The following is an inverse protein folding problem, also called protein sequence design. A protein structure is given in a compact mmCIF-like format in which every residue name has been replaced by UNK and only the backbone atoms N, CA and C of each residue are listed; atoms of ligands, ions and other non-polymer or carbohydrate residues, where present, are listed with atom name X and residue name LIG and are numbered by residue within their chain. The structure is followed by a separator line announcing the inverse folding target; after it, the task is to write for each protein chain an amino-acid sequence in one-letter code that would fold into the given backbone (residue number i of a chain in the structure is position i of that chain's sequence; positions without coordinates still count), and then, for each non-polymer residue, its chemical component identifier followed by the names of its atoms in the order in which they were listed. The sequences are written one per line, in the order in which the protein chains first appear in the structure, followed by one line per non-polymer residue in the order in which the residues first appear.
data_IF_930260366437
#
_entry.id   IF_930260366437
#
_cell.length_a   1.000
_cell.length_b   1.000
_cell.length_c   1.000
_cell.angle_alpha   90.00
_cell.angle_beta   90.00
_cell.angle_gamma   90.00
#
_symmetry.space_group_name_H-M   'P 1'
#
loop_
_entity.id
_entity.type
_entity.pdbx_description
1 polymer ?
#
# COMPACT_ATOMS: atom_id res chain seq x y z
N UNK A 1 -21.60 -5.04 -1.02
CA UNK A 1 -20.62 -5.84 -0.24
C UNK A 1 -19.94 -4.94 0.74
N UNK A 2 -20.31 -4.42 1.93
CA UNK A 2 -19.51 -4.28 3.28
C UNK A 2 -17.88 -4.64 2.98
N UNK A 3 -17.00 -3.62 2.70
CA UNK A 3 -15.55 -4.52 2.74
C UNK A 3 -15.44 -5.02 4.24
N UNK A 4 -15.11 -6.28 3.85
CA UNK A 4 -15.08 -7.20 5.18
C UNK A 4 -13.55 -6.69 4.92
N UNK A 5 -13.15 -6.45 6.62
CA UNK A 5 -11.45 -6.35 7.33
C UNK A 5 -11.14 -7.95 6.83
N UNK A 6 -10.28 -8.22 5.57
CA UNK A 6 -9.72 -9.71 5.38
C UNK A 6 -9.07 -10.23 6.21
N UNK A 7 -9.72 -10.89 7.11
CA UNK A 7 -9.46 -11.36 8.52
C UNK A 7 -8.03 -12.09 7.99
N UNK A 8 -6.94 -12.05 9.23
CA UNK A 8 -5.73 -12.53 9.24
C UNK A 8 -5.49 -14.08 8.50
N UNK A 9 -4.18 -14.42 8.21
CA UNK A 9 -3.63 -15.18 7.98
C UNK A 9 -3.72 -16.69 9.53
N UNK A 10 -3.93 -15.83 10.75
CA UNK A 10 -3.95 -16.65 11.95
C UNK A 10 -5.55 -17.43 12.10
N UNK A 11 -5.50 -18.51 12.33
CA UNK A 11 -6.55 -19.36 12.70
C UNK A 11 -6.17 -20.34 14.63
N UNK A 12 -6.93 -20.31 14.89
CA UNK A 12 -6.60 -21.24 16.01
C UNK A 12 -8.12 -21.49 17.11
N UNK A 13 -7.50 -22.17 18.55
CA UNK A 13 -8.26 -22.59 19.36
C UNK A 13 -7.90 -22.04 20.80
N UNK A 14 -8.46 -21.75 21.74
CA UNK A 14 -8.39 -21.97 22.90
C UNK A 14 -9.13 -23.10 23.93
N UNK A 15 -8.64 -23.39 24.92
CA UNK A 15 -9.46 -24.81 25.57
C UNK A 15 -10.06 -23.87 27.02
N UNK A 16 -11.37 -23.92 26.63
CA UNK A 16 -12.08 -23.14 27.84
C UNK A 16 -11.48 -23.89 29.02
N UNK A 17 -10.69 -23.06 29.92
CA UNK A 17 -10.36 -23.26 31.50
C UNK A 17 -11.89 -24.10 32.44
N UNK A 18 -12.94 -23.49 32.32
CA UNK A 18 -13.74 -23.66 33.11
C UNK A 18 -14.74 -25.28 32.27
N UNK A 19 -14.67 -25.16 30.95
CA UNK A 19 -15.22 -26.56 30.54
C UNK A 19 -14.45 -27.46 29.48
N UNK A 20 -13.42 -27.53 29.22
CA UNK A 20 -12.53 -28.25 28.44
C UNK A 20 -12.58 -28.31 26.78
N UNK A 21 -13.31 -27.70 26.80
CA UNK A 21 -14.08 -27.33 25.54
C UNK A 21 -13.09 -26.53 24.67
N UNK A 22 -13.08 -26.86 23.37
CA UNK A 22 -12.74 -26.00 22.40
C UNK A 22 -13.44 -24.90 21.99
N UNK A 23 -13.04 -23.40 22.20
CA UNK A 23 -13.50 -22.65 21.08
C UNK A 23 -12.95 -21.69 20.22
N UNK A 24 -13.29 -21.73 19.14
CA UNK A 24 -12.96 -21.14 17.44
C UNK A 24 -12.78 -19.89 17.93
N UNK A 25 -11.52 -19.33 17.61
CA UNK A 25 -11.23 -17.22 17.51
C UNK A 25 -11.17 -17.56 16.07
N UNK A 26 -11.72 -16.34 15.94
CA UNK A 26 -11.69 -15.59 14.72
C UNK A 26 -11.17 -14.35 14.85
N UNK A 27 -9.84 -14.19 14.48
CA UNK A 27 -9.59 -12.79 13.96
C UNK A 27 -9.95 -12.11 12.99
N UNK A 28 -10.45 -10.76 12.88
CA UNK A 28 -10.27 -9.78 12.10
C UNK A 28 -9.06 -9.15 11.99
N UNK A 29 -8.21 -8.76 13.32
CA UNK A 29 -6.47 -8.60 12.90
C UNK A 29 -5.93 -8.79 13.85
N UNK A 30 -4.97 -9.80 13.43
CA UNK A 30 -3.71 -10.15 14.36
C UNK A 30 -2.08 -9.79 13.71
N UNK A 31 -1.81 -9.26 14.04
CA UNK A 31 -0.36 -8.66 14.25
C UNK A 31 0.68 -8.51 15.29
N UNK A 32 1.67 -9.57 14.72
CA UNK A 32 2.65 -9.87 15.69
C UNK A 32 3.80 -8.88 15.06
N UNK A 33 4.39 -7.70 15.57
CA UNK A 33 5.58 -7.09 15.57
C UNK A 33 6.57 -7.62 16.17
N UNK A 34 7.82 -7.10 16.08
CA UNK A 34 8.88 -7.19 16.70
C UNK A 34 9.29 -6.97 18.26
N UNK A 35 8.18 -5.95 18.52
CA UNK A 35 8.21 -5.55 19.98
C UNK A 35 6.39 -5.42 20.53
N UNK A 36 5.75 -6.18 19.63
CA UNK A 36 4.58 -5.39 20.05
C UNK A 36 3.21 -6.78 19.37
N UNK A 37 2.00 -7.10 20.02
CA UNK A 37 1.40 -7.48 19.82
C UNK A 37 0.11 -7.17 19.91
N UNK A 38 -0.64 -7.00 18.49
CA UNK A 38 -2.09 -6.01 18.64
C UNK A 38 -3.08 -6.73 17.49
N UNK A 39 -4.52 -6.55 17.62
CA UNK A 39 -5.14 -6.89 16.91
C UNK A 39 -6.59 -7.19 17.13
N UNK A 40 -7.67 -7.69 17.17
CA UNK A 40 -8.78 -7.93 17.41
C UNK A 40 -9.71 -8.68 16.67
N UNK A 41 -10.98 -9.49 17.09
CA UNK A 41 -11.86 -9.94 16.29
C UNK A 41 -13.54 -10.30 17.05
N UNK A 42 -13.88 -11.42 17.17
CA UNK A 42 -14.57 -11.81 17.69
C UNK A 42 -14.72 -13.04 17.62
N UNK A 43 -15.33 -13.91 18.99
CA UNK A 43 -15.80 -15.42 19.30
C UNK A 43 -17.45 -15.57 19.59
N UNK A 44 -17.73 -16.63 20.62
CA UNK A 44 -18.90 -16.99 20.88
C UNK A 44 -19.08 -16.00 22.24
N UNK A 45 -17.85 -15.57 22.75
CA UNK A 45 -18.37 -14.53 24.21
C UNK A 45 -18.48 -12.85 23.53
N UNK A 46 -17.98 -12.89 22.36
CA UNK A 46 -18.49 -11.29 21.70
C UNK A 46 -16.69 -10.88 20.97
N UNK A 47 -17.10 -9.45 20.50
CA UNK A 47 -16.01 -8.74 20.13
C UNK A 47 -14.68 -8.27 21.61
N UNK A 48 -13.54 -8.67 20.84
CA UNK A 48 -12.23 -8.27 21.26
C UNK A 48 -11.40 -7.67 20.68
N UNK A 49 -10.26 -6.84 21.80
CA UNK A 49 -8.98 -6.93 20.89
C UNK A 49 -7.58 -7.09 21.84
N UNK A 50 -7.11 -7.46 21.08
CA UNK A 50 -5.69 -7.75 21.19
C UNK A 50 -4.50 -6.45 21.80
N UNK A 51 -4.07 -6.77 22.89
CA UNK A 51 -2.85 -5.95 22.65
C UNK A 51 -1.42 -6.75 23.77
N UNK A 52 -0.31 -6.42 23.25
CA UNK A 52 0.81 -7.79 24.26
C UNK A 52 2.12 -6.84 23.45
N UNK A 53 2.74 -7.51 23.77
CA UNK A 53 4.48 -7.51 23.70
C UNK A 53 5.14 -9.28 23.09
N UNK A 54 6.08 -8.82 22.39
CA UNK A 54 7.14 -9.96 21.95
C UNK A 54 7.84 -9.76 22.13
N UNK A 55 9.00 -10.56 22.62
CA UNK A 55 10.07 -10.43 23.42
C UNK A 55 10.87 -12.07 22.05
N UNK A 56 11.58 -11.97 21.27
CA UNK A 56 12.28 -12.76 20.49
C UNK A 56 11.16 -13.52 20.17
N UNK A 57 11.41 -15.21 20.88
CA UNK A 57 10.14 -16.35 20.30
C UNK A 57 9.09 -15.87 21.71
N UNK A 58 9.10 -15.68 22.79
CA UNK A 58 8.04 -15.25 23.60
C UNK A 58 7.15 -14.48 23.62
N UNK A 59 5.76 -14.76 23.75
CA UNK A 59 4.72 -13.95 22.60
C UNK A 59 3.83 -13.65 24.14
N UNK A 60 3.67 -12.47 24.96
CA UNK A 60 2.88 -12.18 25.95
C UNK A 60 1.25 -11.15 25.52
N UNK A 61 0.40 -11.44 25.62
CA UNK A 61 -0.83 -10.44 25.17
C UNK A 61 -2.26 -10.97 25.76
N UNK A 62 -3.40 -9.80 26.02
CA UNK A 62 -4.20 -9.75 26.66
C UNK A 62 -5.10 -9.30 25.53
N UNK A 63 -6.32 -10.02 25.57
CA UNK A 63 -7.75 -10.20 24.89
C UNK A 63 -8.65 -9.10 26.03
N UNK A 64 -9.18 -8.48 25.39
CA UNK A 64 -9.44 -7.42 26.19
C UNK A 64 -11.27 -7.56 25.29
N UNK A 65 -11.92 -8.38 25.91
CA UNK A 65 -13.46 -8.15 25.16
C UNK A 65 -14.26 -6.34 25.21
N UNK A 66 -15.05 -6.34 25.07
CA UNK A 66 -15.72 -4.81 25.15
C UNK A 66 -16.82 -4.77 26.28
N UNK A 67 -16.20 -4.05 26.80
CA UNK A 67 -17.30 -4.14 28.20
C UNK A 67 -17.41 -4.91 29.09
N UNK A 68 -16.51 -6.57 28.96
CA UNK A 68 -16.33 -7.55 29.85
C UNK A 68 -15.02 -7.81 30.23
N UNK A 69 -14.81 -8.94 30.29
CA UNK A 69 -13.47 -9.65 31.20
C UNK A 69 -12.28 -9.19 29.93
N UNK A 70 -10.94 -9.68 30.58
CA UNK A 70 -10.02 -10.37 29.92
C UNK A 70 -9.49 -11.06 29.93
N UNK A 71 -8.63 -11.64 29.02
CA UNK A 71 -7.97 -12.97 29.41
C UNK A 71 -6.24 -12.29 28.79
N UNK A 72 -5.49 -13.16 29.56
CA UNK A 72 -4.02 -12.91 29.58
C UNK A 72 -3.72 -14.33 28.65
N UNK A 73 -2.65 -14.07 27.30
CA UNK A 73 -1.91 -15.28 26.83
C UNK A 73 -0.36 -14.87 26.62
N UNK A 74 0.30 -16.05 27.21
CA UNK A 74 1.81 -16.51 27.20
C UNK A 74 2.05 -17.39 26.45
N UNK A 75 2.67 -17.31 25.56
CA UNK A 75 3.81 -18.58 25.03
C UNK A 75 4.68 -18.11 24.21
N UNK A 76 5.16 -19.20 23.28
CA UNK A 76 6.56 -19.09 22.52
C UNK A 76 5.51 -19.44 21.04
N UNK A 77 6.50 -18.79 19.76
CA UNK A 77 6.30 -18.58 18.88
C UNK A 77 7.53 -19.93 18.34
N UNK A 78 6.84 -21.06 17.51
CA UNK A 78 7.36 -21.81 16.80
C UNK A 78 7.53 -21.76 15.63
N UNK A 79 8.42 -21.83 14.53
CA UNK A 79 8.22 -21.81 13.31
C UNK A 79 8.19 -23.26 12.96
N UNK A 80 7.17 -23.74 11.42
CA UNK A 80 6.53 -24.63 11.23
C UNK A 80 7.44 -25.09 9.87
N UNK A 81 7.88 -26.46 9.33
CA UNK A 81 7.77 -26.54 8.09
C UNK A 81 6.87 -25.90 7.09
N UNK A 82 7.47 -25.43 5.56
CA UNK A 82 6.82 -24.80 5.09
C UNK A 82 6.77 -23.12 5.27
N UNK A 83 7.30 -22.53 6.30
CA UNK A 83 6.90 -21.43 7.22
C UNK A 83 6.12 -20.79 7.78
N UNK A 84 5.08 -21.96 7.58
CA UNK A 84 4.22 -21.95 8.78
C UNK A 84 4.31 -21.38 10.39
N UNK A 85 3.72 -20.82 10.91
CA UNK A 85 3.82 -20.19 12.60
C UNK A 85 2.68 -20.68 13.17
N UNK A 86 3.52 -20.85 14.52
CA UNK A 86 1.94 -21.78 15.81
C UNK A 86 2.63 -21.14 16.93
N UNK A 87 1.82 -20.29 18.01
CA UNK A 87 1.79 -19.96 19.03
C UNK A 87 1.01 -20.87 20.07
N UNK A 88 2.10 -21.28 20.96
CA UNK A 88 1.44 -22.49 21.85
C UNK A 88 2.39 -21.88 23.37
N UNK A 89 1.22 -22.07 23.91
CA UNK A 89 1.12 -21.66 25.19
C UNK A 89 0.07 -21.21 26.50
N UNK A 90 0.01 -20.93 27.61
CA UNK A 90 -0.75 -20.91 28.36
C UNK A 90 -1.68 -19.50 28.21
N UNK A 91 -3.02 -19.47 29.24
CA UNK A 91 -4.51 -18.75 29.46
C UNK A 91 -4.34 -18.87 30.40
N UNK A 92 -4.63 -17.22 30.85
CA UNK A 92 -5.11 -16.98 32.63
C UNK A 92 -5.87 -15.89 32.53
N UNK A 93 -6.99 -15.49 33.49
CA UNK A 93 -7.33 -14.48 34.09
C UNK A 93 -6.59 -13.15 34.60
N UNK A 94 -5.86 -12.19 33.73
CA UNK A 94 -5.08 -11.65 34.49
C UNK A 94 -6.02 -10.84 35.90
N UNK A 95 -5.27 -10.98 36.59
CA UNK A 95 -5.54 -10.25 38.26
C UNK A 95 -6.21 -8.67 37.87
N UNK A 96 -7.44 -8.60 38.03
CA UNK A 96 -8.27 -7.24 37.88
C UNK A 96 -8.76 -6.42 39.60
N UNK A 97 -7.78 -6.10 40.15
CA UNK A 97 -7.78 -5.32 40.83
C UNK A 97 -6.28 -4.83 41.90
N UNK A 98 -6.87 -3.54 42.14
CA UNK A 98 -5.67 -3.04 43.19
C UNK A 98 -6.01 -4.09 44.29
N UNK A 99 -4.60 -4.57 44.75
CA UNK A 99 -4.23 -5.53 46.06
C UNK A 99 -5.00 -5.10 47.21
N UNK A 100 -6.22 -5.86 47.51
CA UNK A 100 -6.93 -5.47 48.64
C UNK A 100 -8.45 -5.30 48.31
N UNK A 101 -8.75 -5.36 47.01
CA UNK A 101 -10.43 -5.11 46.81
C UNK A 101 -10.83 -7.15 47.35
N UNK A 102 -11.91 -6.64 48.39
CA UNK A 102 -12.29 -8.39 48.66
C UNK A 102 -13.18 -8.96 47.18
N UNK A 103 -13.75 -8.31 46.58
CA UNK A 103 -13.79 -8.92 45.15
C UNK A 103 -13.30 -9.42 44.17
N UNK A 104 -12.26 -9.88 44.70
CA UNK A 104 -10.99 -10.67 44.01
C UNK A 104 -11.14 -12.37 44.20
N UNK A 105 -12.34 -12.52 43.21
CA UNK A 105 -12.74 -14.04 43.39
C UNK A 105 -11.26 -14.87 42.62
N UNK A 106 -10.66 -15.31 43.43
CA UNK A 106 -9.34 -16.18 42.64
C UNK A 106 -9.96 -16.97 42.51
N UNK A 107 -10.44 -17.26 41.00
CA UNK A 107 -10.31 -18.59 40.30
C UNK A 107 -9.50 -19.33 40.41
N UNK A 108 -8.73 -20.36 41.37
CA UNK A 108 -7.59 -20.97 41.25
C UNK A 108 -8.26 -22.22 40.34
N UNK A 109 -7.93 -22.07 39.12
CA UNK A 109 -8.28 -22.86 37.76
C UNK A 109 -6.87 -23.61 37.30
N UNK A 110 -6.41 -24.35 36.91
CA UNK A 110 -5.39 -24.48 36.21
C UNK A 110 -5.34 -23.85 34.48
N UNK A 111 -4.21 -23.58 34.23
CA UNK A 111 -4.18 -22.27 33.31
C UNK A 111 -4.63 -23.53 32.09
N UNK A 112 -4.94 -22.53 31.27
CA UNK A 112 -5.43 -23.09 29.95
C UNK A 112 -4.74 -23.09 28.95
N UNK A 113 -4.57 -24.20 28.21
CA UNK A 113 -3.93 -24.36 27.06
C UNK A 113 -4.18 -23.26 25.79
N UNK A 114 -3.86 -22.70 25.18
CA UNK A 114 -4.03 -21.99 23.60
C UNK A 114 -3.09 -22.58 22.48
N UNK A 115 -3.72 -22.57 21.27
CA UNK A 115 -2.83 -22.99 20.07
C UNK A 115 -3.56 -21.88 18.78
N UNK A 116 -2.16 -20.74 18.27
CA UNK A 116 -2.57 -19.95 17.17
C UNK A 116 -1.58 -20.74 15.96
N UNK A 117 -2.47 -20.71 14.80
CA UNK A 117 -1.37 -21.47 13.44
C UNK A 117 -1.97 -19.92 12.49
N UNK A 118 -0.73 -20.00 12.42
CA UNK A 118 -0.68 -18.57 10.78
C UNK A 118 -0.22 -19.84 9.96
N UNK A 119 -1.27 -19.94 8.18
CA UNK A 119 -0.71 -20.42 7.67
C UNK A 119 -0.58 -19.14 6.34
N UNK A 120 1.09 -19.38 6.32
CA UNK A 120 1.72 -18.49 5.37
C UNK A 120 1.25 -18.86 3.73
N UNK A 121 0.85 -20.33 3.55
CA UNK A 121 0.87 -20.26 2.26
C UNK A 121 -0.74 -19.80 1.89
N UNK A 122 -1.55 -19.99 2.67
CA UNK A 122 -3.05 -19.20 2.83
C UNK A 122 -2.93 -17.13 2.63
N UNK A 123 -1.75 -16.92 3.69
CA UNK A 123 -1.57 -15.58 3.45
C UNK A 123 -1.00 -15.14 2.19
N UNK A 124 0.16 -15.97 1.38
CA UNK A 124 0.97 -15.49 0.31
C UNK A 124 0.00 -15.69 -0.91
N UNK A 125 -1.34 -16.82 -0.89
CA UNK A 125 -2.45 -16.83 -2.16
C UNK A 125 -3.18 -15.48 -1.91
N UNK A 126 -3.56 -15.25 -1.07
CA UNK A 126 -4.39 -13.56 -0.63
C UNK A 126 -3.58 -12.45 -1.12
N UNK A 127 -2.09 -12.41 -0.33
CA UNK A 127 -1.43 -11.54 -1.29
C UNK A 127 -1.47 -11.63 -3.12
N UNK A 128 -1.37 -12.81 -3.36
CA UNK A 128 -1.25 -12.93 -4.99
C UNK A 128 -2.26 -12.31 -5.34
N UNK A 129 -3.61 -12.87 -4.56
CA UNK A 129 -5.20 -12.61 -5.16
C UNK A 129 -5.24 -10.78 -5.10
N UNK A 130 -4.93 -10.11 -4.08
CA UNK A 130 -5.08 -9.01 -3.95
C UNK A 130 -4.27 -8.01 -5.06
N UNK A 131 -3.03 -8.62 -5.22
CA UNK A 131 -2.42 -7.71 -6.51
C UNK A 131 -2.72 -8.20 -7.27
N UNK A 132 -3.72 -8.98 -7.52
CA UNK A 132 -3.90 -9.58 -8.82
C UNK A 132 -5.20 -8.50 -9.32
N UNK A 133 -6.18 -8.15 -8.21
CA UNK A 133 -7.43 -7.34 -7.84
C UNK A 133 -6.98 -5.85 -8.24
N UNK A 134 -5.94 -5.71 -7.58
CA UNK A 134 -5.28 -4.23 -7.72
C UNK A 134 -4.92 -4.08 -9.54
N UNK A 135 -3.86 -5.47 -10.44
CA UNK A 135 -3.61 -5.26 -11.36
C UNK A 135 -5.14 -5.14 -12.37
N UNK A 136 -5.81 -5.99 -12.21
CA UNK A 136 -7.06 -5.54 -13.52
C UNK A 136 -7.97 -4.38 -12.67
N UNK A 137 -7.93 -4.34 -11.20
CA UNK A 137 -8.44 -2.50 -11.31
C UNK A 137 -7.67 -1.47 -12.16
N UNK A 138 -6.48 -1.72 -11.75
CA UNK A 138 -5.47 -0.65 -12.79
C UNK A 138 -5.74 -0.63 -14.31
N UNK A 139 -5.65 -1.49 -14.44
CA UNK A 139 -5.96 -2.69 -16.54
C UNK A 139 -7.29 -1.85 -16.80
N UNK A 140 -8.22 -2.00 -16.22
CA UNK A 140 -9.83 -1.72 -16.26
C UNK A 140 -9.52 -0.32 -16.20
N UNK A 141 -8.93 0.06 -15.43
CA UNK A 141 -9.32 1.71 -15.26
C UNK A 141 -8.92 2.88 -17.08
N UNK A 142 -7.40 1.85 -16.94
CA UNK A 142 -6.59 2.35 -18.08
C UNK A 142 -7.10 2.24 -19.59
N UNK A 143 -8.29 0.82 -19.83
CA UNK A 143 -8.30 0.56 -21.07
C UNK A 143 -9.92 1.61 -20.94
N UNK A 144 -10.13 1.59 -19.94
CA UNK A 144 -11.60 2.76 -20.11
C UNK A 144 -11.16 4.22 -20.47
N UNK A 145 -10.38 4.59 -19.71
CA UNK A 145 -9.60 6.08 -20.15
C UNK A 145 -8.91 5.63 -21.27
N UNK A 146 -8.30 4.82 -21.99
CA UNK A 146 -7.81 4.88 -23.47
C UNK A 146 -8.97 4.95 -24.28
N UNK A 147 -9.69 4.33 -24.21
CA UNK A 147 -10.57 4.47 -25.51
C UNK A 147 -11.67 5.37 -25.32
N UNK A 148 -12.26 5.97 -24.17
CA UNK A 148 -13.56 7.57 -24.08
C UNK A 148 -12.35 8.14 -23.95
N UNK A 149 -11.19 8.49 -23.19
CA UNK A 149 -10.14 9.73 -23.23
C UNK A 149 -9.45 9.97 -24.13
N UNK A 150 -8.44 8.87 -24.11
CA UNK A 150 -7.54 9.52 -25.29
C UNK A 150 -7.50 9.23 -26.75
N UNK A 151 -7.98 7.96 -26.94
CA UNK A 151 -8.36 7.47 -29.07
C UNK A 151 -9.14 9.51 -29.22
N UNK A 152 -10.61 9.17 -28.75
CA UNK A 152 -11.25 9.95 -28.80
C UNK A 152 -10.95 11.56 -28.68
N UNK A 153 -10.33 11.86 -27.98
CA UNK A 153 -9.87 12.83 -27.71
C UNK A 153 -8.85 13.35 -28.94
N UNK A 154 -7.87 12.67 -28.65
CA UNK A 154 -6.34 12.87 -30.11
C UNK A 154 -6.92 12.50 -31.04
N UNK A 155 -7.98 11.84 -32.05
CA UNK A 155 -8.65 11.98 -33.07
C UNK A 155 -8.97 13.85 -33.01
N UNK A 156 -9.79 14.19 -32.10
CA UNK A 156 -10.60 15.00 -32.54
C UNK A 156 -9.41 15.92 -32.21
N UNK A 157 -8.42 16.08 -31.75
CA UNK A 157 -7.51 17.19 -31.63
C UNK A 157 -6.47 17.25 -32.75
N UNK A 158 -6.02 15.35 -33.58
CA UNK A 158 -5.66 16.03 -35.36
C UNK A 158 -6.49 16.18 -36.25
N UNK A 159 -7.76 16.14 -36.01
CA UNK A 159 -8.73 16.54 -37.17
C UNK A 159 -9.27 18.30 -36.94
N UNK A 160 -8.59 18.64 -35.72
CA UNK A 160 -8.53 20.15 -35.47
C UNK A 160 -7.32 20.85 -36.34
N UNK A 161 -5.94 20.00 -35.75
CA UNK A 161 -5.15 20.72 -36.46
C UNK A 161 -5.00 20.45 -37.77
N UNK A 162 -5.77 19.41 -38.72
CA UNK A 162 -5.73 19.72 -39.56
C UNK A 162 -6.61 20.61 -40.44
N UNK A 163 -7.66 20.86 -40.01
CA UNK A 163 -8.52 21.77 -40.32
C UNK A 163 -8.34 23.28 -40.25
N UNK A 164 -7.48 23.67 -39.27
CA UNK A 164 -7.02 24.99 -38.84
C UNK A 164 -5.80 25.42 -39.01
N UNK A 165 -6.05 26.64 -38.96
CA UNK A 165 -4.39 27.93 -39.23
C UNK A 165 -4.19 27.96 -37.77
N UNK A 166 -3.30 26.61 -37.02
CA UNK A 166 -3.13 27.11 -36.03
C UNK A 166 -2.04 28.04 -35.72
N UNK A 167 -1.90 28.63 -34.72
CA UNK A 167 -0.53 29.43 -34.31
C UNK A 167 0.61 28.85 -33.85
N UNK A 168 1.70 28.41 -33.40
CA UNK A 168 2.68 27.80 -33.51
C UNK A 168 2.65 27.47 -31.62
N UNK A 169 1.84 28.51 -30.96
CA UNK A 169 1.76 27.48 -29.79
C UNK A 169 0.65 26.82 -29.51
N UNK A 170 -0.34 27.21 -30.43
CA UNK A 170 -1.20 26.19 -30.02
C UNK A 170 -1.54 24.78 -30.93
N UNK A 171 -0.19 25.02 -31.76
CA UNK A 171 0.31 23.91 -32.73
C UNK A 171 1.27 22.50 -31.34
N UNK A 172 2.00 23.21 -31.03
CA UNK A 172 2.47 22.30 -29.54
C UNK A 172 2.04 22.34 -28.66
N UNK A 173 0.69 22.76 -28.31
CA UNK A 173 0.03 22.67 -26.83
C UNK A 173 -0.75 21.58 -27.32
N UNK A 174 -1.02 21.20 -28.20
CA UNK A 174 -2.02 20.06 -28.74
C UNK A 174 -1.09 19.21 -28.84
N UNK A 175 -0.08 19.14 -29.94
CA UNK A 175 0.59 17.65 -29.94
C UNK A 175 1.51 17.42 -28.53
N UNK A 176 1.52 18.20 -27.40
CA UNK A 176 2.09 17.86 -26.39
C UNK A 176 1.09 17.14 -25.45
N UNK A 177 -0.57 17.74 -25.66
CA UNK A 177 -1.84 16.91 -24.91
C UNK A 177 -1.75 15.43 -25.48
N UNK A 178 -1.63 15.40 -26.78
CA UNK A 178 -2.12 14.07 -27.85
C UNK A 178 -0.26 13.25 -27.29
N UNK A 179 0.61 13.33 -27.14
CA UNK A 179 1.34 12.85 -26.86
C UNK A 179 1.54 12.36 -25.14
N UNK A 180 1.00 13.52 -24.67
CA UNK A 180 0.69 12.68 -22.95
C UNK A 180 0.01 11.97 -22.62
N UNK A 181 -1.60 12.55 -23.43
CA UNK A 181 -2.40 10.91 -23.02
C UNK A 181 -1.90 9.63 -23.96
N UNK A 182 -1.55 9.93 -24.96
CA UNK A 182 -0.84 8.40 -25.82
C UNK A 182 0.39 8.22 -24.92
N UNK A 183 1.18 8.48 -24.53
CA UNK A 183 2.00 8.20 -23.95
C UNK A 183 1.40 7.46 -21.88
N UNK A 184 0.74 8.24 -21.59
CA UNK A 184 -0.24 7.87 -20.63
C UNK A 184 -1.01 6.49 -20.70
N UNK A 185 -2.15 6.08 -21.65
CA UNK A 185 -2.37 5.40 -22.41
C UNK A 185 -1.40 4.05 -22.72
N UNK A 186 0.06 4.10 -22.79
CA UNK A 186 0.53 3.13 -23.44
C UNK A 186 1.37 2.42 -21.91
N UNK A 187 1.68 3.43 -21.21
CA UNK A 187 2.67 2.82 -20.44
C UNK A 187 2.30 2.21 -18.94
N UNK A 188 0.80 2.79 -18.94
CA UNK A 188 0.08 1.71 -17.23
C UNK A 188 -0.01 0.46 -17.50
N UNK A 189 -0.66 0.01 -19.28
CA UNK A 189 -0.89 -1.63 -19.47
C UNK A 189 0.55 -2.31 -19.68
N UNK A 190 1.51 -1.28 -20.49
CA UNK A 190 2.54 -2.04 -21.01
C UNK A 190 3.65 -2.22 -19.73
N UNK A 191 3.66 -1.83 -18.33
CA UNK A 191 4.16 -1.68 -17.09
C UNK A 191 3.18 -2.55 -16.57
N UNK A 192 1.87 -2.93 -16.23
CA UNK A 192 1.07 -4.05 -15.97
C UNK A 192 1.00 -5.50 -16.89
N UNK A 193 1.56 -5.40 -17.68
CA UNK A 193 1.78 -6.51 -18.38
C UNK A 193 2.96 -7.00 -18.38
N UNK A 194 4.42 -6.64 -18.31
CA UNK A 194 5.38 -6.68 -17.77
C UNK A 194 5.36 -7.56 -16.49
N UNK A 195 5.11 -6.74 -14.96
CA UNK A 195 4.53 -6.82 -14.18
C UNK A 195 4.30 -8.50 -13.77
N UNK A 196 2.84 -8.32 -14.70
CA UNK A 196 2.16 -9.57 -14.74
C UNK A 196 2.99 -10.79 -15.08
N UNK A 197 3.46 -10.22 -16.11
CA UNK A 197 4.35 -11.85 -16.52
C UNK A 197 5.96 -12.09 -15.82
N UNK A 198 6.11 -10.75 -14.89
CA UNK A 198 7.54 -11.51 -14.35
C UNK A 198 6.33 -12.14 -12.94
N UNK A 199 5.62 -11.78 -12.13
CA UNK A 199 5.25 -12.93 -11.24
C UNK A 199 4.83 -14.09 -11.68
N UNK A 200 4.54 -13.92 -13.11
CA UNK A 200 3.96 -15.33 -14.06
C UNK A 200 4.85 -16.38 -13.52
N UNK A 201 6.40 -15.74 -13.98
CA UNK A 201 7.51 -16.62 -14.23
C UNK A 201 7.84 -17.29 -12.95
N UNK A 202 7.89 -15.99 -11.71
CA UNK A 202 8.22 -16.52 -10.25
C UNK A 202 7.39 -17.24 -9.99
N UNK A 203 6.08 -17.39 -10.33
CA UNK A 203 4.76 -18.34 -9.62
C UNK A 203 4.89 -19.79 -10.21
N UNK A 204 5.78 -19.28 -11.42
CA UNK A 204 5.70 -21.30 -12.60
C UNK A 204 7.01 -21.90 -11.76
N UNK A 205 7.96 -20.82 -11.38
CA UNK A 205 9.43 -21.96 -11.00
C UNK A 205 9.11 -22.08 -9.37
N UNK A 206 8.33 -21.14 -8.54
CA UNK A 206 7.82 -21.63 -7.41
C UNK A 206 6.75 -22.79 -7.13
N UNK A 207 6.32 -22.77 -8.03
CA UNK A 207 5.87 -24.68 -8.55
C UNK A 207 6.16 -25.58 -9.13
N UNK A 208 6.97 -25.57 -9.41
CA UNK A 208 8.27 -26.51 -9.55
C UNK A 208 9.35 -27.40 -8.65
N UNK A 209 9.64 -26.62 -7.42
CA UNK A 209 10.40 -26.83 -6.28
C UNK A 209 10.82 -26.34 -5.30
N UNK A 210 10.58 -26.41 -4.25
CA UNK A 210 10.71 -25.23 -2.90
C UNK A 210 12.34 -25.63 -3.19
N UNK A 211 13.03 -24.74 -2.35
CA UNK A 211 14.53 -24.97 -2.19
C UNK A 211 15.03 -26.08 -1.64
N UNK A 212 16.14 -26.95 -1.92
CA UNK A 212 16.30 -27.74 -1.19
C UNK A 212 17.06 -27.16 0.20
N UNK A 213 16.19 -27.26 1.29
CA UNK A 213 16.32 -26.63 2.71
C UNK A 213 17.68 -27.39 3.11
N UNK A 214 18.70 -27.03 2.44
CA UNK A 214 19.59 -27.57 3.26
C UNK A 214 19.66 -27.60 4.78
N UNK A 215 19.25 -28.34 5.44
CA UNK A 215 19.24 -28.77 6.43
C UNK A 215 20.63 -28.79 7.14
N UNK A 216 21.09 -27.77 7.93
CA UNK A 216 23.02 -27.94 8.39
C UNK A 216 22.76 -28.56 9.65
N UNK A 217 23.31 -30.27 9.04
CA UNK A 217 23.22 -31.36 10.35
C UNK A 217 24.58 -30.23 11.05
N UNK A 218 23.93 -30.27 12.50
CA UNK A 218 24.88 -29.80 13.91
C UNK A 218 25.96 -30.80 13.84
N UNK A 219 27.03 -30.50 13.48
CA UNK A 219 28.22 -30.83 13.93
C UNK A 219 28.35 -31.02 15.24
N UNK A 220 28.41 -31.54 16.13
CA UNK A 220 28.53 -32.14 17.32
C UNK A 220 30.18 -31.70 17.56
N UNK A 221 30.72 -29.93 18.39
CA UNK A 221 31.91 -30.02 18.93
C UNK A 221 32.10 -30.73 19.65
N UNK A 222 32.95 -31.69 20.20
CA UNK A 222 33.51 -31.90 21.12
C UNK A 222 33.94 -31.03 22.52
N UNK A 223 33.70 -31.28 23.75
CA UNK A 223 34.64 -30.47 24.79
C UNK A 223 36.56 -30.24 24.63
N UNK A 224 36.89 -29.90 23.99
CA UNK A 224 38.38 -29.64 24.21
C UNK A 224 38.62 -28.70 25.90
N UNK A 225 39.64 -29.61 26.99
CA UNK A 225 40.76 -29.29 27.62
C UNK A 225 40.33 -27.47 27.92
N UNK A 226 40.58 -27.41 29.45
CA UNK A 226 41.01 -25.76 30.09
C UNK A 226 42.63 -25.51 29.66
N UNK A 227 43.12 -24.45 29.05
CA UNK A 227 43.76 -23.88 28.86
C UNK A 227 44.01 -22.05 29.15
N UNK A 228 44.73 -22.44 30.31
CA UNK A 228 45.11 -20.65 31.27
C UNK A 228 46.53 -20.18 30.00
N UNK A 229 45.58 -18.65 30.21
CA UNK A 229 46.76 -17.52 29.04
C UNK A 229 46.16 -16.61 28.98
N UNK A 230 46.50 -15.78 30.06
CA UNK A 230 46.37 -14.21 29.57
C UNK A 230 46.72 -13.53 28.70
N UNK A 231 45.88 -12.45 28.16
CA UNK A 231 45.95 -11.85 26.93
C UNK A 231 44.40 -11.00 26.68
N UNK A 232 44.13 -10.06 27.42
CA UNK A 232 43.23 -9.26 27.71
C UNK A 232 43.70 -7.60 27.73
N UNK A 233 43.25 -7.47 26.23
CA UNK A 233 42.42 -6.24 25.51
C UNK A 233 43.16 -6.07 23.82
N UNK A 234 42.16 -6.10 22.91
CA UNK A 234 41.81 -5.46 21.54
C UNK A 234 41.53 -7.11 20.60
N UNK A 235 40.22 -7.58 21.50
CA UNK A 235 39.47 -8.39 20.01
C UNK A 235 38.14 -8.25 20.27
N UNK A 236 37.66 -7.00 20.02
CA UNK A 236 36.24 -6.88 19.84
C UNK A 236 36.02 -7.35 18.44
N UNK A 237 36.36 -8.38 18.13
CA UNK A 237 35.95 -9.14 16.81
C UNK A 237 35.03 -9.16 16.70
N UNK A 238 34.46 -8.68 15.50
CA UNK A 238 33.05 -8.76 15.24
C UNK A 238 32.44 -10.01 15.27
N UNK A 239 31.37 -10.15 16.20
CA UNK A 239 30.56 -11.10 16.63
C UNK A 239 29.35 -10.68 15.86
N UNK A 240 29.15 -10.36 14.39
CA UNK A 240 28.05 -10.06 13.67
C UNK A 240 27.46 -11.52 13.60
N UNK A 241 26.89 -11.96 13.35
CA UNK A 241 26.10 -13.12 13.95
C UNK A 241 25.53 -13.30 12.03
N UNK A 242 25.45 -14.58 12.16
CA UNK A 242 25.59 -14.97 10.39
C UNK A 242 24.36 -14.46 9.69
N UNK A 243 23.31 -14.27 10.36
CA UNK A 243 22.02 -13.82 10.05
C UNK A 243 22.15 -12.07 9.47
N UNK A 244 23.36 -11.37 10.44
CA UNK A 244 23.45 -9.96 10.25
C UNK A 244 23.84 -9.69 8.90
N UNK A 245 25.49 -10.66 8.57
CA UNK A 245 25.62 -10.94 7.52
C UNK A 245 25.04 -10.64 6.33
N UNK A 246 24.11 -11.81 6.06
CA UNK A 246 23.51 -12.36 5.31
C UNK A 246 21.78 -11.16 4.92
N UNK A 247 21.55 -10.56 6.31
CA UNK A 247 20.92 -9.83 5.67
C UNK A 247 21.36 -8.39 4.54
N UNK A 248 23.04 -7.79 5.30
CA UNK A 248 23.58 -7.41 4.83
C UNK A 248 24.16 -7.37 3.22
N UNK A 249 24.66 -8.59 3.23
CA UNK A 249 24.48 -9.19 1.48
C UNK A 249 23.33 -9.04 0.77
N UNK A 250 21.89 -9.21 1.41
CA UNK A 250 20.47 -9.29 0.49
C UNK A 250 20.63 -7.72 0.40
N UNK A 251 20.57 -6.89 1.61
CA UNK A 251 20.66 -4.93 1.34
C UNK A 251 21.50 -4.57 0.32
N UNK A 252 22.86 -4.92 -0.18
CA UNK A 252 23.49 -4.60 -1.40
C UNK A 252 23.52 -5.24 -2.04
N UNK A 253 22.75 -6.73 -2.51
CA UNK A 253 22.37 -6.72 -3.78
C UNK A 253 21.12 -6.27 -3.98
N UNK A 254 20.36 -6.04 -3.77
CA UNK A 254 19.03 -5.33 -3.70
C UNK A 254 18.98 -4.05 -3.89
N UNK A 255 20.23 -3.16 -3.76
CA UNK A 255 20.85 -1.66 -3.73
C UNK A 255 21.23 -1.94 -5.52
N UNK A 256 22.04 -2.49 -5.53
CA UNK A 256 22.40 -2.98 -6.89
C UNK A 256 21.23 -3.12 -7.92
N UNK A 257 20.24 -3.98 -7.61
CA UNK A 257 19.56 -4.49 -8.57
C UNK A 257 18.34 -3.04 -9.03
N UNK A 258 18.24 -2.12 -7.37
CA UNK A 258 17.35 -1.02 -7.77
C UNK A 258 18.45 0.09 -8.28
N UNK A 259 19.63 0.16 -8.54
CA UNK A 259 20.18 0.91 -9.58
C UNK A 259 20.58 0.60 -10.74
N UNK A 260 20.18 -0.37 -11.01
CA UNK A 260 19.98 -1.23 -12.62
C UNK A 260 18.61 -0.86 -13.43
N UNK A 261 17.96 -1.08 -12.31
CA UNK A 261 16.20 -0.99 -12.71
C UNK A 261 15.56 0.56 -12.30
N UNK A 262 16.42 1.32 -13.00
CA UNK A 262 16.00 2.68 -12.51
C UNK A 262 14.21 3.45 -12.81
N UNK A 263 14.21 2.39 -14.02
CA UNK A 263 12.71 2.53 -14.63
C UNK A 263 12.06 1.71 -14.54
N UNK A 264 12.37 0.60 -13.63
CA UNK A 264 11.18 -0.65 -13.77
C UNK A 264 10.66 -0.03 -11.75
N UNK A 265 11.50 0.08 -10.82
CA UNK A 265 11.13 0.42 -10.18
C UNK A 265 11.28 -0.78 -9.07
N UNK A 266 12.67 -0.83 -8.37
CA UNK A 266 12.75 -2.40 -7.76
C UNK A 266 12.32 -1.83 -6.23
N UNK A 267 11.20 -2.39 -5.72
CA UNK A 267 10.38 -2.18 -4.50
C UNK A 267 11.08 -3.15 -3.15
N UNK A 268 12.28 -4.59 -3.76
CA UNK A 268 12.73 -5.32 -3.20
C UNK A 268 13.83 -4.71 -2.11
N UNK A 269 14.20 -3.64 -2.49
CA UNK A 269 15.11 -2.79 -1.35
C UNK A 269 14.23 -2.44 -0.60
N UNK A 270 13.22 -1.69 -0.70
CA UNK A 270 12.62 -1.37 0.65
C UNK A 270 11.92 -2.54 1.23
N UNK A 271 11.45 -3.47 0.57
CA UNK A 271 11.11 -4.86 1.58
C UNK A 271 12.11 -5.53 2.17
N UNK A 272 12.93 -5.73 1.70
CA UNK A 272 14.38 -5.67 2.73
C UNK A 272 14.10 -4.93 4.33
N UNK A 273 14.43 -3.72 3.41
CA UNK A 273 14.55 -2.92 4.92
C UNK A 273 13.36 -2.63 5.60
N UNK A 274 12.61 -3.42 5.16
CA UNK A 274 11.12 -3.15 6.15
C UNK A 274 11.17 -4.59 6.73
N UNK A 275 12.04 -5.43 6.52
CA UNK A 275 12.36 -6.61 7.64
C UNK A 275 13.04 -6.31 8.74
N UNK A 276 13.94 -5.10 8.57
CA UNK A 276 14.36 -5.02 9.83
C UNK A 276 13.44 -3.78 10.98
N UNK A 277 12.85 -4.35 12.34
CA UNK A 277 11.75 -3.53 12.89
C UNK A 277 12.51 -2.54 13.76
N UNK A 278 14.45 -2.53 14.13
CA UNK A 278 15.12 -2.14 15.14
C UNK A 278 15.22 -0.34 14.70
N UNK A 279 15.01 -0.28 13.36
CA UNK A 279 15.06 0.93 12.92
C UNK A 279 14.22 2.38 13.16
N UNK A 280 14.29 2.98 14.22
CA UNK A 280 13.25 3.45 14.75
C UNK A 280 12.78 4.59 13.81
N UNK A 281 11.67 4.22 13.08
CA UNK A 281 10.89 4.63 12.13
C UNK A 281 9.66 5.82 13.25
N UNK A 282 9.97 6.57 13.49
CA UNK A 282 8.84 7.23 14.15
C UNK A 282 6.94 7.14 13.54
N UNK A 283 7.15 6.48 12.37
CA UNK A 283 5.96 6.61 11.41
C UNK A 283 5.30 4.98 11.66
N UNK A 284 4.17 4.51 11.87
CA UNK A 284 3.75 3.10 12.07
C UNK A 284 4.16 2.29 10.77
N UNK A 285 3.93 0.99 11.33
CA UNK A 285 4.06 0.34 10.17
C UNK A 285 2.65 -0.77 10.24
N UNK A 286 1.62 0.31 9.22
CA UNK A 286 0.49 0.00 8.91
C UNK A 286 0.38 0.44 7.28
N UNK A 287 -0.15 -0.56 6.69
CA UNK A 287 -0.54 -0.18 5.19
C UNK A 287 -1.32 0.91 4.54
N UNK A 288 -1.32 1.52 3.94
CA UNK A 288 -1.44 2.62 3.68
C UNK A 288 -3.34 2.84 2.83
N UNK A 289 -3.78 1.92 2.34
CA UNK A 289 -5.02 1.67 2.68
C UNK A 289 -5.79 1.60 3.82
N UNK A 290 -4.94 1.23 4.75
CA UNK A 290 -5.37 0.97 6.17
C UNK A 290 -5.62 2.82 6.46
N UNK A 291 -4.65 3.54 6.75
CA UNK A 291 -4.29 4.44 6.79
C UNK A 291 -5.05 5.47 6.54
N UNK A 292 -5.91 5.46 5.04
CA UNK A 292 -6.79 6.09 4.68
C UNK A 292 -8.23 5.80 4.44
N UNK A 293 -8.39 4.52 5.00
CA UNK A 293 -9.57 3.95 5.36
C UNK A 293 -9.92 4.06 7.14
N UNK A 294 -8.95 3.86 7.83
CA UNK A 294 -9.45 3.98 9.33
C UNK A 294 -8.91 5.38 9.69
N UNK A 295 -8.79 6.45 9.24
CA UNK A 295 -8.31 8.06 9.60
C UNK A 295 -8.86 8.77 8.74
N UNK A 296 -10.29 9.02 9.69
CA UNK A 296 -11.25 9.90 8.92
C UNK A 296 -10.71 11.25 8.23
N UNK A 297 -10.04 11.65 8.89
CA UNK A 297 -8.69 13.04 8.87
C UNK A 297 -8.08 12.86 7.36
N UNK A 298 -7.43 11.73 7.18
CA UNK A 298 -6.54 11.73 5.93
C UNK A 298 -7.28 11.49 5.46
N UNK A 299 -8.43 11.09 5.03
CA UNK A 299 -9.34 10.83 3.71
C UNK A 299 -9.85 12.18 3.29
N UNK A 300 -10.37 12.65 4.64
CA UNK A 300 -10.77 13.70 4.54
C UNK A 300 -10.10 15.04 3.22
N UNK A 301 -8.70 14.92 3.88
CA UNK A 301 -7.68 16.05 3.14
C UNK A 301 -7.33 15.35 1.38
N UNK A 302 -7.15 13.91 1.68
CA UNK A 302 -7.19 13.85 0.06
C UNK A 302 -8.11 14.02 -0.32
N UNK A 303 -9.44 13.70 0.06
CA UNK A 303 -10.87 14.08 -0.77
C UNK A 303 -10.81 15.24 -0.96
N UNK A 304 -11.06 16.06 -0.07
CA UNK A 304 -10.31 17.91 -0.43
C UNK A 304 -9.80 18.47 -1.17
N UNK A 305 -8.44 17.44 -1.83
CA UNK A 305 -7.17 17.90 -2.94
C UNK A 305 -8.10 17.67 -3.84
N UNK A 306 -8.42 16.45 -4.38
CA UNK A 306 -9.06 15.52 -5.55
C UNK A 306 -10.43 16.69 -6.05
N UNK A 307 -11.47 17.36 -4.68
CA UNK A 307 -12.36 18.14 -5.26
C UNK A 307 -11.97 19.22 -5.43
N UNK A 308 -10.88 19.92 -5.01
CA UNK A 308 -10.68 20.97 -5.47
C UNK A 308 -9.92 20.82 -6.69
N UNK A 309 -9.03 19.69 -7.22
CA UNK A 309 -8.60 20.02 -8.48
C UNK A 309 -9.58 19.70 -9.29
N UNK A 310 -10.55 18.59 -9.27
CA UNK A 310 -11.52 18.46 -9.84
C UNK A 310 -12.58 20.01 -10.41
N UNK A 311 -12.90 20.57 -8.99
CA UNK A 311 -13.41 22.11 -9.22
C UNK A 311 -12.63 22.95 -9.87
N UNK A 312 -11.47 23.08 -9.93
CA UNK A 312 -10.91 23.80 -10.66
C UNK A 312 -10.83 23.43 -12.23
N UNK A 313 -10.53 22.20 -12.30
CA UNK A 313 -11.17 21.77 -14.09
C UNK A 313 -11.60 22.24 -14.67
N UNK A 314 -13.21 22.36 -13.86
CA UNK A 314 -14.49 22.16 -14.41
C UNK A 314 -14.82 23.80 -14.61
N UNK A 315 -14.03 24.64 -13.76
CA UNK A 315 -14.21 26.19 -13.50
C UNK A 315 -12.98 26.56 -14.80
N UNK A 316 -12.41 26.26 -15.16
CA UNK A 316 -11.52 26.99 -16.27
C UNK A 316 -12.21 27.75 -17.21
N UNK A 317 -13.19 27.62 -17.85
CA UNK A 317 -13.59 27.71 -19.05
C UNK A 317 -13.97 29.38 -18.56
N UNK A 318 -14.63 29.05 -17.36
CA UNK A 318 -15.65 30.03 -16.66
C UNK A 318 -14.62 31.35 -15.61
N UNK A 319 -13.57 30.73 -15.48
CA UNK A 319 -12.88 31.70 -15.21
C UNK A 319 -11.65 32.44 -15.76
N UNK A 320 -11.40 31.39 -16.83
CA UNK A 320 -10.22 32.64 -17.57
C UNK A 320 -10.65 32.61 -19.11
N UNK A 321 -10.13 33.86 -19.55
CA UNK A 321 -10.70 34.54 -20.62
C UNK A 321 -9.19 33.33 -22.03
N UNK A 322 -10.07 32.38 -22.09
CA UNK A 322 -9.15 31.16 -23.48
C UNK A 322 -9.69 31.67 -24.73
N UNK A 323 -8.88 32.61 -25.14
CA UNK A 323 -9.32 33.24 -26.53
C UNK A 323 -8.61 32.24 -27.98
N UNK A 324 -9.28 32.25 -28.95
CA UNK A 324 -8.77 31.80 -30.24
C UNK A 324 -7.39 32.65 -30.72
N UNK A 325 -7.11 33.54 -30.30
CA UNK A 325 -6.13 34.00 -30.80
C UNK A 325 -4.62 33.91 -29.44
N UNK A 326 -4.84 33.83 -28.65
CA UNK A 326 -3.55 34.09 -27.55
C UNK A 326 -3.82 32.35 -26.46
N UNK A 327 -4.57 31.83 -27.19
CA UNK A 327 -4.56 30.55 -26.39
C UNK A 327 -4.72 30.60 -25.05
N UNK A 328 -4.30 29.40 -24.00
CA UNK A 328 -4.12 29.30 -22.71
C UNK A 328 -3.56 30.75 -22.16
N UNK A 329 -4.20 31.42 -21.29
CA UNK A 329 -3.47 32.59 -20.50
C UNK A 329 -2.69 31.94 -19.59
N UNK A 330 -1.38 32.66 -19.41
CA UNK A 330 -0.35 32.36 -18.32
C UNK A 330 -0.94 32.19 -17.00
N UNK A 331 -1.83 32.96 -16.65
CA UNK A 331 -3.12 32.78 -15.41
C UNK A 331 -3.31 31.60 -15.16
N UNK A 332 -3.93 31.26 -16.05
CA UNK A 332 -4.25 29.43 -15.91
C UNK A 332 -3.31 28.18 -15.55
N UNK A 333 -2.46 28.57 -16.80
CA UNK A 333 -1.25 27.77 -16.65
C UNK A 333 -0.30 27.32 -14.87
N UNK A 334 -0.38 28.34 -14.34
CA UNK A 334 -0.23 28.85 -12.94
C UNK A 334 -0.69 28.43 -11.86
N UNK A 335 -2.15 28.33 -12.35
CA UNK A 335 -3.05 28.13 -11.26
C UNK A 335 -3.35 26.61 -11.30
N UNK A 336 -3.13 25.71 -12.46
CA UNK A 336 -2.88 24.50 -12.59
C UNK A 336 -1.47 23.79 -11.99
N UNK A 337 -0.74 24.54 -12.40
CA UNK A 337 0.61 24.12 -11.54
C UNK A 337 0.48 24.50 -9.70
N UNK A 338 0.01 25.39 -9.51
CA UNK A 338 -0.03 25.63 -8.25
C UNK A 338 -1.33 24.18 -7.38
N UNK A 339 -2.45 24.02 -7.59
CA UNK A 339 -3.44 23.14 -7.69
C UNK A 339 -2.53 21.34 -7.69
N UNK A 340 -1.92 21.08 -8.73
CA UNK A 340 -1.50 20.36 -9.04
C UNK A 340 0.42 20.09 -8.00
N UNK A 341 0.47 20.78 -7.88
CA UNK A 341 1.63 20.53 -6.64
C UNK A 341 1.08 20.61 -5.51
N UNK A 342 0.05 20.83 -4.81
CA UNK A 342 -0.94 21.00 -3.85
C UNK A 342 -1.08 19.57 -3.43
N UNK A 343 -1.81 18.93 -4.69
CA UNK A 343 -2.45 17.28 -4.62
C UNK A 343 -1.10 16.46 -4.34
N UNK A 344 0.18 16.98 -5.37
CA UNK A 344 1.76 15.94 -5.22
C UNK A 344 1.79 16.31 -3.72
N UNK A 345 1.89 17.59 -3.53
CA UNK A 345 2.20 17.66 -1.68
C UNK A 345 1.22 16.64 -0.69
N UNK A 346 0.00 16.50 -1.03
CA UNK A 346 -0.82 15.70 -0.35
C UNK A 346 -0.83 13.88 -0.08
N UNK A 347 -0.64 13.91 -1.70
CA UNK A 347 0.25 12.56 -1.60
C UNK A 347 1.53 12.11 -1.44
N UNK A 348 2.69 12.94 -1.13
CA UNK A 348 3.34 13.14 -0.20
C UNK A 348 3.30 12.78 1.45
N UNK A 349 2.93 13.96 1.65
CA UNK A 349 2.33 14.03 3.34
C UNK A 349 1.77 12.61 3.26
N UNK A 350 0.87 12.27 2.73
CA UNK A 350 -0.28 10.56 3.10
C UNK A 350 0.89 9.66 3.39
N UNK A 351 2.02 9.22 2.48
CA UNK A 351 3.07 8.60 2.32
C UNK A 351 3.88 8.64 3.38
N UNK A 352 4.30 9.63 3.68
CA UNK A 352 4.95 9.37 4.66
C UNK A 352 4.75 9.56 6.09
N UNK A 353 2.92 9.16 6.26
CA UNK A 353 2.16 8.36 7.31
C UNK A 353 2.51 7.36 7.89
N UNK A 354 2.61 6.35 6.59
CA UNK A 354 3.34 4.77 6.66
C UNK A 354 4.74 4.60 6.85
N UNK A 355 5.16 3.55 7.43
CA UNK A 355 6.51 3.38 8.00
C UNK A 355 7.11 3.33 6.01
N UNK A 356 6.54 2.40 5.38
CA UNK A 356 7.10 2.10 4.30
C UNK A 356 6.85 2.76 3.22
N UNK A 357 6.15 4.01 3.32
CA UNK A 357 6.27 5.49 2.42
C UNK A 357 7.44 6.13 2.93
N UNK A 358 7.54 5.88 3.82
CA UNK A 358 8.79 6.88 4.80
C UNK A 358 9.65 6.57 3.86
N UNK A 359 9.95 4.97 3.94
CA UNK A 359 11.52 4.54 3.39
C UNK A 359 11.50 4.86 2.28
N UNK A 360 10.07 4.23 1.03
CA UNK A 360 10.23 4.81 -0.07
C UNK A 360 11.00 6.25 -0.45
N UNK A 361 10.33 7.35 0.32
CA UNK A 361 10.61 8.67 0.16
C UNK A 361 12.50 8.86 0.49
N UNK A 362 13.11 8.46 1.55
CA UNK A 362 14.50 7.98 1.80
C UNK A 362 15.39 7.26 0.89
N UNK A 363 15.22 5.82 0.01
CA UNK A 363 15.54 5.37 -0.45
C UNK A 363 15.88 4.50 -1.42
N UNK A 364 14.53 5.29 -1.66
CA UNK A 364 13.82 4.66 -3.74
C UNK A 364 13.00 6.55 -3.67
N UNK A 365 14.21 7.47 -4.12
CA UNK A 365 14.11 8.97 -4.45
C UNK A 365 13.49 8.90 -6.17
N UNK A 366 14.28 8.07 -6.99
CA UNK A 366 14.04 7.62 -8.16
C UNK A 366 12.48 7.34 -8.49
N UNK A 367 12.01 6.38 -7.73
CA UNK A 367 10.29 5.77 -7.76
C UNK A 367 9.76 6.66 -7.52
N UNK A 368 10.08 7.64 -6.81
CA UNK A 368 9.32 8.90 -6.01
C UNK A 368 9.01 9.48 -7.25
N UNK A 369 10.26 9.93 -7.72
CA UNK A 369 10.26 11.14 -8.59
C UNK A 369 9.77 10.48 -9.84
N UNK A 370 10.04 8.93 -10.34
CA UNK A 370 8.72 8.77 -11.73
C UNK A 370 7.26 8.98 -11.56
N UNK A 371 6.84 8.33 -10.47
CA UNK A 371 5.70 8.36 -9.78
C UNK A 371 4.70 9.89 -9.83
N UNK A 372 5.82 10.78 -9.09
CA UNK A 372 5.25 12.16 -9.20
C UNK A 372 5.38 12.87 -10.82
N UNK A 373 6.09 12.19 -11.54
CA UNK A 373 5.81 12.71 -12.84
C UNK A 373 4.62 11.85 -13.83
N UNK A 374 4.67 11.00 -13.40
CA UNK A 374 3.43 10.17 -13.95
C UNK A 374 2.08 10.66 -13.58
N UNK A 375 1.80 11.48 -11.98
CA UNK A 375 0.83 11.89 -11.63
C UNK A 375 0.71 12.80 -12.51
N UNK A 376 1.62 14.02 -12.22
CA UNK A 376 1.81 15.46 -13.05
C UNK A 376 1.25 15.07 -14.35
N UNK A 377 1.30 14.11 -15.03
CA UNK A 377 1.60 14.03 -16.17
C UNK A 377 -0.06 13.94 -16.56
N UNK A 378 -0.96 12.97 -15.71
CA UNK A 378 -2.29 12.56 -15.65
C UNK A 378 -3.33 13.55 -15.52
N UNK A 379 -2.63 14.46 -14.55
CA UNK A 379 -3.66 15.47 -14.12
C UNK A 379 -3.49 17.03 -15.12
N UNK A 380 -1.98 16.67 -16.15
CA UNK A 380 -1.95 17.85 -16.79
C UNK A 380 -2.90 17.61 -17.90
N UNK A 381 -2.84 16.35 -18.12
CA UNK A 381 -3.73 15.31 -19.48
C UNK A 381 -5.72 16.05 -19.42
N UNK A 382 -5.88 16.12 -18.19
CA UNK A 382 -7.22 16.36 -18.15
C UNK A 382 -7.38 17.81 -18.03
N UNK A 383 -6.27 18.66 -17.74
CA UNK A 383 -6.55 19.97 -17.68
C UNK A 383 -6.47 20.31 -19.53
N UNK A 384 -4.93 19.84 -19.82
CA UNK A 384 -5.21 20.12 -21.58
C UNK A 384 -6.50 19.77 -22.05
N UNK A 385 -7.27 18.53 -22.22
CA UNK A 385 -8.49 18.27 -22.48
C UNK A 385 -9.49 19.50 -22.06
N UNK A 386 -9.54 19.64 -21.27
CA UNK A 386 -10.82 20.95 -20.63
C UNK A 386 -10.40 22.34 -21.27
N UNK A 387 -9.02 22.80 -21.20
CA UNK A 387 -8.46 23.51 -22.21
C UNK A 387 -8.71 23.76 -23.32
N UNK A 388 -8.54 22.86 -23.82
CA UNK A 388 -8.88 22.57 -25.50
C UNK A 388 -10.09 22.82 -25.76
N UNK A 389 -11.47 22.14 -25.16
CA UNK A 389 -12.30 22.13 -25.25
C UNK A 389 -12.78 23.58 -25.35
N UNK A 390 -12.34 24.21 -24.46
CA UNK A 390 -12.75 25.95 -24.43
C UNK A 390 -12.51 26.88 -25.13
N UNK A 391 -11.07 26.18 -25.89
CA UNK A 391 -10.41 26.49 -26.95
C UNK A 391 -11.43 26.21 -28.37
N UNK A 392 -11.59 25.48 -28.27
CA UNK A 392 -12.50 25.08 -29.83
C UNK A 392 -13.89 25.88 -29.49
N UNK A 393 -14.77 26.10 -28.50
CA UNK A 393 -15.76 27.07 -28.28
C UNK A 393 -15.60 28.11 -28.67
N UNK A 394 -14.23 28.57 -28.32
CA UNK A 394 -14.03 30.28 -28.53
C UNK A 394 -14.12 30.64 -29.98
N UNK A 395 -13.11 29.33 -30.32
CA UNK A 395 -12.56 29.57 -31.94
C UNK A 395 -13.89 29.32 -32.67
N UNK A 396 -15.31 28.75 -32.27
CA UNK A 396 -16.40 28.90 -32.86
C UNK A 396 -16.05 27.63 -33.78
N UNK A 397 -15.60 26.74 -33.74
CA UNK A 397 -14.96 24.92 -34.28
C UNK A 397 -16.54 24.61 -33.57
N UNK A 398 -16.76 23.48 -34.61
CA UNK A 398 -17.68 22.90 -34.58
C UNK A 398 -17.86 21.51 -33.58
N UNK A 399 -16.31 21.10 -33.67
CA UNK A 399 -15.83 19.87 -32.86
C UNK A 399 -15.95 20.41 -31.18
N UNK A 400 -16.28 21.50 -31.10
CA UNK A 400 -16.38 22.28 -29.28
C UNK A 400 -17.09 20.92 -28.98
N UNK A 401 -18.43 20.32 -29.21
CA UNK A 401 -19.44 19.84 -29.32
C UNK A 401 -19.18 18.16 -29.00
N UNK A 402 -18.56 17.32 -29.73
CA UNK A 402 -17.76 16.56 -29.69
C UNK A 402 -16.74 15.84 -28.53
N UNK A 403 -16.02 16.91 -28.71
CA UNK A 403 -14.86 17.12 -27.37
C UNK A 403 -15.12 17.67 -25.83
N UNK A 404 -16.69 18.36 -25.53
CA UNK A 404 -17.00 17.99 -24.27
C UNK A 404 -17.76 17.26 -24.04
N UNK A 405 -18.59 16.39 -25.15
CA UNK A 405 -19.55 15.53 -24.77
C UNK A 405 -18.58 14.50 -24.54
N UNK A 406 -17.39 14.38 -25.19
CA UNK A 406 -16.05 12.99 -24.84
C UNK A 406 -15.57 13.20 -23.17
N UNK A 407 -15.27 14.52 -23.46
CA UNK A 407 -14.91 14.85 -21.87
C UNK A 407 -15.99 14.90 -20.50
N UNK A 408 -17.28 15.28 -20.55
CA UNK A 408 -17.98 15.14 -19.75
C UNK A 408 -18.04 13.42 -19.22
N UNK A 409 -18.31 12.65 -20.62
CA UNK A 409 -18.65 10.88 -20.13
C UNK A 409 -17.71 10.37 -19.53
N UNK A 410 -16.11 10.79 -20.83
CA UNK A 410 -15.35 9.77 -20.12
C UNK A 410 -14.37 10.18 -18.95
N UNK A 411 -14.22 11.63 -18.82
CA UNK A 411 -13.28 12.42 -17.80
C UNK A 411 -14.29 12.49 -16.63
N UNK A 412 -15.50 13.23 -16.66
CA UNK A 412 -16.46 13.55 -15.72
C UNK A 412 -17.27 12.55 -14.85
N UNK A 413 -17.66 11.78 -15.74
CA UNK A 413 -18.54 10.90 -15.24
C UNK A 413 -18.24 9.16 -14.93
N UNK A 414 -17.02 8.83 -15.81
CA UNK A 414 -16.25 7.38 -15.41
C UNK A 414 -15.15 7.28 -15.09
N UNK A 415 -14.40 8.49 -15.09
CA UNK A 415 -13.57 8.88 -13.80
C UNK A 415 -13.26 10.03 -12.86
N UNK A 416 -13.54 10.83 -12.79
CA UNK A 416 -13.85 11.96 -11.62
C UNK A 416 -14.49 11.25 -10.30
N UNK A 417 -16.13 11.26 -11.12
CA UNK A 417 -17.24 11.09 -10.51
C UNK A 417 -16.94 10.09 -9.73
N UNK A 418 -16.78 8.75 -9.99
CA UNK A 418 -16.64 7.42 -9.21
C UNK A 418 -15.37 7.61 -8.56
N UNK A 419 -13.68 7.94 -8.81
CA UNK A 419 -13.11 8.10 -8.04
C UNK A 419 -13.28 9.12 -6.79
N UNK A 420 -14.09 10.17 -7.07
CA UNK A 420 -14.54 10.76 -5.79
C UNK A 420 -15.41 10.42 -4.72
N UNK A 421 -16.33 9.65 -5.18
CA UNK A 421 -17.25 8.58 -4.30
C UNK A 421 -16.64 7.30 -4.02
N UNK A 422 -15.94 6.96 -4.56
CA UNK A 422 -14.87 5.26 -3.80
C UNK A 422 -13.79 6.04 -2.87
N UNK A 423 -13.15 6.99 -3.03
CA UNK A 423 -12.30 7.97 -2.01
C UNK A 423 -12.88 8.33 -0.46
N UNK A 424 -14.10 8.99 -1.30
CA UNK A 424 -15.25 9.54 -0.03
C UNK A 424 -15.68 8.79 0.81
N UNK A 425 -16.13 7.50 0.54
CA UNK A 425 -17.02 6.06 1.17
C UNK A 425 -15.30 5.14 1.74
N UNK A 426 -14.46 5.16 1.19
CA UNK A 426 -13.41 4.67 2.18
C UNK A 426 -13.53 3.00 1.48
N UNK A 427 -14.38 2.77 0.50
CA UNK A 427 -14.46 1.50 -0.32
C UNK A 427 -13.29 1.31 -1.57
N UNK A 428 -13.27 0.25 -1.83
CA UNK A 428 -12.30 0.07 -3.46
C UNK A 428 -11.14 1.66 -3.52
N UNK A 429 -10.19 1.66 -2.35
CA UNK A 429 -9.11 2.40 -2.22
C UNK A 429 -8.34 2.35 -3.85
N UNK A 430 -7.96 1.25 -3.77
CA UNK A 430 -6.77 1.65 -5.34
C UNK A 430 -7.37 2.09 -6.49
N UNK A 431 -8.78 1.89 -6.90
CA UNK A 431 -9.87 2.25 -7.60
C UNK A 431 -9.41 3.61 -7.50
N UNK A 432 -10.21 4.32 -6.40
CA UNK A 432 -10.16 5.62 -5.73
C UNK A 432 -8.96 6.45 -6.20
N UNK A 433 -7.77 5.85 -5.89
CA UNK A 433 -6.61 6.16 -6.11
C UNK A 433 -6.17 6.06 -7.60
N UNK A 434 -6.27 5.56 -8.68
CA UNK A 434 -6.04 5.48 -9.57
C UNK A 434 -6.92 6.60 -10.64
N UNK A 435 -8.31 6.51 -10.33
CA UNK A 435 -9.27 7.50 -11.20
C UNK A 435 -8.65 8.67 -10.75
N UNK A 436 -8.39 9.05 -9.65
CA UNK A 436 -7.77 10.44 -9.28
C UNK A 436 -6.02 10.82 -9.27
N UNK A 437 -5.70 9.87 -10.17
CA UNK A 437 -4.49 10.13 -10.89
C UNK A 437 -3.19 10.52 -9.33
N UNK A 438 -3.20 9.46 -8.78
CA UNK A 438 -2.61 9.40 -7.48
C UNK A 438 -1.59 8.36 -6.96
N UNK A 439 -1.01 8.52 -8.13
CA UNK A 439 0.26 7.66 -8.46
C UNK A 439 1.24 6.98 -7.82
N UNK A 440 1.35 8.45 -6.70
CA UNK A 440 2.18 8.15 -5.56
C UNK A 440 1.24 7.15 -4.44
N UNK A 441 0.50 7.43 -4.18
CA UNK A 441 0.23 6.50 -3.41
C UNK A 441 -0.58 5.12 -3.86
N UNK A 442 -0.57 5.06 -5.18
CA UNK A 442 -0.92 3.87 -6.00
C UNK A 442 0.41 2.66 -5.54
N UNK A 443 1.86 3.33 -6.09
CA UNK A 443 2.97 2.69 -5.46
C UNK A 443 2.93 2.34 -4.25
N UNK A 444 2.52 2.50 -3.27
CA UNK A 444 2.53 1.98 -1.91
C UNK A 444 1.08 1.16 -1.48
N UNK A 445 0.72 0.72 -2.17
CA UNK A 445 -0.12 -0.27 -2.01
C UNK A 445 0.31 -1.42 -2.16
N UNK A 446 0.34 -1.86 -0.80
CA UNK A 446 0.78 -3.10 -0.20
C UNK A 446 -0.83 -3.77 0.28
N UNK A 447 -0.86 -5.27 0.05
CA UNK A 447 -2.42 -6.08 1.44
C UNK A 447 -1.81 -5.32 2.38
N UNK A 448 -3.09 -4.80 3.17
CA UNK A 448 -2.82 -4.76 4.19
C UNK A 448 -2.76 -6.68 4.96
N UNK A 449 -2.02 -6.93 5.84
CA UNK A 449 -1.34 -7.89 6.71
C UNK A 449 -2.48 -7.55 7.92
N UNK A 450 -3.11 -6.74 7.75
CA UNK A 450 -4.05 -6.36 9.68
C UNK A 450 -4.93 -7.46 9.79
#
# INVERSE_FOLDING_TARGET
MVGRAIATAWSGFYNDILKGTKGDMRFESFVIDVKSVRGGGADTVGEFVLKGTRNGKFIKFTKQYVGRHAIGYEGTLVDLEGGNQKIVGECYFPHQGPKGSPDNLVVSGDPGYFELLRDLATERKREAAFKMVVAQSKMMVGLVRFFFEDVCFSCIQVLFLLNSKTTPSQFYFTIASIAAGVLMSILGPITEAVNSRKHRLEAGDAAVSPPPVDGGAAQSTQPGSPGDGKGEQALLLDNSTPEHLAYEQRVEQALQTSKSELFVGNTDYIDILMEKPEEPALVPDVAITDIIASRPGVRKVLCCGVVMFWSFIVSVPFVFDISCEHGIPSKANLSFLAIAFLNLFLQIWCAAQTKYGYLTLVHAPQMLGLNLFLALLGLFDSYSDMAFVAMLEQCNNWLWKPAAAVFLVGVLLMQALPGVIFLASGHHIPAALKLNEMNVLLMLLKPSIN
#
